data_IF_889363691973
#
_entry.id   IF_889363691973
#
_cell.length_a   1.000
_cell.length_b   1.000
_cell.length_c   1.000
_cell.angle_alpha   90.00
_cell.angle_beta   90.00
_cell.angle_gamma   90.00
#
_symmetry.space_group_name_H-M   'P 1'
#
loop_
_entity.id
_entity.type
_entity.pdbx_description
1 polymer ?
#
# COMPACT_ATOMS: atom_id res chain seq x y z
N UNK A 1 22.30 16.52 0.89
CA UNK A 1 20.86 17.10 0.53
C UNK A 1 20.20 16.52 1.61
N UNK A 2 19.43 17.04 2.41
CA UNK A 2 18.62 16.71 3.42
C UNK A 2 16.95 16.35 2.06
N UNK A 3 16.59 14.94 2.28
CA UNK A 3 15.51 15.06 1.82
C UNK A 3 14.47 14.92 2.57
N UNK A 4 13.31 16.12 2.58
CA UNK A 4 11.57 15.86 3.86
C UNK A 4 10.68 15.52 3.01
N UNK A 5 9.90 14.96 3.43
CA UNK A 5 8.41 14.37 3.18
C UNK A 5 7.86 14.60 4.26
N UNK A 6 6.72 15.31 4.10
CA UNK A 6 5.61 15.19 5.20
C UNK A 6 4.44 14.33 4.63
N UNK A 7 3.72 13.43 5.80
CA UNK A 7 2.85 12.55 5.96
C UNK A 7 1.47 13.52 5.85
N UNK A 8 0.50 13.29 4.80
CA UNK A 8 -0.21 14.24 4.99
C UNK A 8 -1.43 13.22 5.13
N UNK A 9 -1.72 12.39 5.06
CA UNK A 9 -2.77 10.93 5.67
C UNK A 9 -2.08 9.11 5.50
N UNK A 10 -2.82 8.74 6.60
CA UNK A 10 -2.71 7.32 6.37
C UNK A 10 -3.75 6.41 6.37
N UNK A 11 -4.00 5.45 5.50
CA UNK A 11 -5.05 3.92 5.47
C UNK A 11 -4.59 3.16 6.12
N UNK A 12 -4.89 3.03 7.30
CA UNK A 12 -4.55 1.56 7.86
C UNK A 12 -4.90 0.54 7.48
N UNK A 13 -3.76 -0.34 8.39
CA UNK A 13 -4.13 -1.72 7.53
C UNK A 13 -5.47 -2.34 8.21
N UNK A 14 -6.40 -2.80 7.42
CA UNK A 14 -7.24 -3.92 7.75
C UNK A 14 -7.17 -5.71 7.57
N UNK A 15 -7.63 -6.18 8.20
CA UNK A 15 -7.94 -7.53 8.16
C UNK A 15 -8.82 -7.94 6.64
N UNK A 16 -9.72 -6.74 5.95
CA UNK A 16 -10.20 -7.07 4.80
C UNK A 16 -9.59 -6.60 3.70
N UNK A 17 -8.70 -5.25 3.88
CA UNK A 17 -7.99 -4.56 2.70
C UNK A 17 -6.78 -5.31 2.40
N UNK A 18 -5.99 -6.12 3.68
CA UNK A 18 -4.98 -6.71 3.91
C UNK A 18 -3.67 -5.59 3.03
N UNK A 19 -3.61 -4.48 3.15
CA UNK A 19 -2.47 -3.80 2.85
C UNK A 19 -2.80 -2.24 3.71
N UNK A 20 -1.82 -1.26 4.00
CA UNK A 20 -1.94 0.13 4.43
C UNK A 20 -1.02 0.71 3.42
N UNK A 21 -1.77 2.18 3.22
CA UNK A 21 -0.74 2.85 2.32
C UNK A 21 -0.88 4.37 3.13
N UNK A 22 0.04 5.17 2.59
CA UNK A 22 0.53 6.79 3.20
C UNK A 22 0.36 7.92 1.80
N UNK A 23 -0.03 8.86 1.75
CA UNK A 23 0.19 9.71 0.84
C UNK A 23 1.11 10.80 1.81
N UNK A 24 2.00 10.94 0.64
CA UNK A 24 3.08 11.66 1.29
C UNK A 24 3.26 12.89 0.01
N UNK A 25 3.92 14.33 0.96
CA UNK A 25 4.12 15.31 0.00
C UNK A 25 5.83 15.31 0.33
N UNK A 26 6.58 15.37 -1.26
CA UNK A 26 7.58 16.62 -1.07
C UNK A 26 7.51 17.75 -1.12
N UNK A 27 8.41 18.01 -0.01
CA UNK A 27 8.35 19.23 0.79
C UNK A 27 9.45 20.39 -0.42
N UNK A 28 10.18 19.50 -1.11
CA UNK A 28 10.91 20.03 -1.85
C UNK A 28 10.05 20.41 -3.76
N UNK A 29 9.48 19.92 -4.02
CA UNK A 29 9.18 20.09 -5.71
C UNK A 29 7.54 19.97 -5.37
N UNK A 30 7.07 19.88 -3.95
CA UNK A 30 5.46 19.84 -4.03
C UNK A 30 4.47 18.88 -4.08
N UNK A 31 5.27 17.82 -5.00
CA UNK A 31 4.73 16.09 -5.64
C UNK A 31 4.05 15.72 -4.25
N UNK A 32 3.15 15.17 -4.73
CA UNK A 32 1.91 14.27 -3.68
C UNK A 32 2.02 12.73 -4.26
N UNK A 33 2.49 11.73 -3.31
CA UNK A 33 2.66 10.39 -3.69
C UNK A 33 1.93 9.38 -2.67
N UNK A 34 0.83 8.62 -3.48
CA UNK A 34 0.50 7.37 -2.62
C UNK A 34 1.38 6.63 -2.60
N UNK A 35 2.05 6.06 -1.90
CA UNK A 35 2.91 4.87 -1.23
C UNK A 35 1.92 3.73 -0.59
N UNK A 36 1.81 2.26 -0.92
CA UNK A 36 0.83 1.19 -0.68
C UNK A 36 2.07 0.01 -0.62
N UNK A 37 1.60 -0.68 0.50
CA UNK A 37 1.76 -2.02 0.81
C UNK A 37 1.17 -2.90 1.48
N UNK A 38 1.18 -4.25 0.86
CA UNK A 38 0.50 -5.39 1.73
C UNK A 38 0.38 -6.65 0.60
N UNK A 39 -0.55 -7.46 1.40
CA UNK A 39 -0.47 -9.02 0.12
C UNK A 39 -0.44 -9.08 -0.91
N UNK A 40 0.33 -9.58 -1.68
CA UNK A 40 0.13 -9.77 -3.21
C UNK A 40 -1.20 -9.77 -3.78
N UNK A 41 -2.43 -10.40 -3.63
CA UNK A 41 -3.41 -10.71 -3.68
C UNK A 41 -4.49 -9.51 -3.78
N UNK A 42 -3.60 -8.66 -2.81
CA UNK A 42 -3.75 -7.18 -2.52
C UNK A 42 -3.51 -6.06 -3.54
N UNK A 43 -2.48 -5.63 -3.69
CA UNK A 43 -1.65 -5.19 -4.67
C UNK A 43 -1.20 -5.08 -5.98
N UNK A 44 -1.16 -6.60 -5.67
CA UNK A 44 -0.93 -6.60 -7.72
C UNK A 44 -1.98 -6.26 -8.18
N UNK A 45 -2.98 -6.74 -8.16
CA UNK A 45 -4.41 -6.16 -8.99
C UNK A 45 -4.42 -4.91 -9.11
N UNK A 46 -4.01 -3.97 -8.22
CA UNK A 46 -3.83 -2.54 -8.52
C UNK A 46 -2.77 -2.10 -9.56
N UNK A 47 -1.77 -3.08 -10.00
CA UNK A 47 -0.88 -2.36 -10.89
C UNK A 47 -1.60 -1.89 -11.98
N UNK A 48 -0.95 -0.69 -12.69
CA UNK A 48 -1.64 0.34 -13.85
C UNK A 48 -1.44 -0.93 -15.04
N UNK A 49 -2.47 -0.34 -16.11
CA UNK A 49 -2.86 -1.67 -17.23
C UNK A 49 -1.35 -1.12 -17.72
N UNK A 50 -0.62 -2.14 -18.76
CA UNK A 50 0.50 -2.20 -19.26
C UNK A 50 1.86 -2.69 -18.80
N UNK A 51 1.82 -2.85 -16.82
CA UNK A 51 2.74 -3.05 -16.52
C UNK A 51 2.98 -4.77 -16.24
N UNK A 52 4.00 -5.32 -16.99
CA UNK A 52 4.65 -6.28 -16.78
C UNK A 52 4.93 -7.19 -15.06
N UNK A 53 3.53 -7.45 -14.51
CA UNK A 53 3.37 -8.03 -13.43
C UNK A 53 4.26 -9.46 -12.71
N UNK A 54 4.81 -10.21 -13.96
CA UNK A 54 4.50 -11.83 -13.52
C UNK A 54 6.12 -12.26 -13.34
N UNK A 55 6.93 -11.18 -13.32
CA UNK A 55 8.23 -11.26 -13.01
C UNK A 55 7.79 -11.01 -11.04
N UNK A 56 7.53 -10.42 -10.42
CA UNK A 56 6.65 -9.91 -9.47
C UNK A 56 5.77 -11.87 -8.54
N UNK A 57 5.26 -12.03 -10.02
CA UNK A 57 4.24 -12.84 -9.25
C UNK A 57 5.29 -14.30 -9.03
N UNK A 58 5.64 -14.49 -10.11
CA UNK A 58 7.28 -15.63 -10.22
C UNK A 58 7.79 -15.36 -8.71
N UNK A 59 8.28 -14.33 -8.52
CA UNK A 59 9.47 -13.84 -7.64
C UNK A 59 8.43 -14.41 -5.71
N UNK A 60 6.92 -13.66 -5.78
CA UNK A 60 5.99 -14.11 -5.03
C UNK A 60 5.95 -15.42 -4.53
N UNK A 61 5.71 -16.64 -5.93
CA UNK A 61 5.62 -17.85 -5.80
C UNK A 61 6.89 -18.74 -4.97
N UNK A 62 7.86 -18.05 -5.39
CA UNK A 62 9.17 -18.54 -4.71
C UNK A 62 9.55 -18.41 -3.37
N UNK A 63 9.31 -16.99 -3.11
CA UNK A 63 9.69 -16.55 -1.39
C UNK A 63 8.44 -17.34 -0.73
N UNK A 64 7.49 -17.32 -1.12
CA UNK A 64 6.32 -18.33 -0.28
C UNK A 64 6.42 -19.79 -0.47
N UNK A 65 7.27 -20.25 -1.11
CA UNK A 65 7.72 -21.96 -0.92
C UNK A 65 9.03 -22.31 -0.12
N UNK A 66 9.66 -21.02 0.54
CA UNK A 66 10.60 -20.48 1.01
C UNK A 66 9.99 -20.70 2.59
N UNK A 67 8.64 -20.44 2.29
CA UNK A 67 8.04 -20.28 3.72
C UNK A 67 8.58 -18.52 4.47
N UNK A 68 8.74 -17.64 3.28
CA UNK A 68 8.79 -16.49 3.65
C UNK A 68 7.68 -15.77 3.57
N UNK A 69 7.50 -14.58 4.63
CA UNK A 69 6.22 -13.55 4.56
C UNK A 69 6.65 -12.67 2.82
N UNK A 70 6.06 -12.34 2.65
CA UNK A 70 5.74 -11.65 1.11
C UNK A 70 4.96 -10.19 1.69
N UNK A 71 5.63 -9.14 0.97
CA UNK A 71 4.66 -7.90 0.80
C UNK A 71 5.28 -7.23 -0.49
N UNK A 72 4.05 -7.05 -1.38
CA UNK A 72 3.77 -6.28 -2.16
C UNK A 72 3.92 -5.16 -2.31
N UNK A 73 4.78 -3.87 -2.30
CA UNK A 73 5.06 -2.36 -2.91
C UNK A 73 4.69 -1.82 -4.24
N UNK A 74 3.43 -0.73 -3.75
CA UNK A 74 3.19 -0.10 -5.03
C UNK A 74 3.48 1.62 -4.41
N UNK A 75 3.26 2.31 -5.74
CA UNK A 75 3.69 3.77 -5.64
C UNK A 75 2.46 4.36 -6.61
N UNK A 76 1.89 5.86 -6.92
CA UNK A 76 1.24 6.44 -7.68
C UNK A 76 1.15 7.66 -7.18
N UNK A 77 1.69 8.77 -8.29
CA UNK A 77 1.89 10.04 -8.07
C UNK A 77 0.27 10.90 -8.61
N UNK A 78 0.12 12.02 -7.26
CA UNK A 78 -1.43 11.96 -7.39
C UNK A 78 -1.32 13.42 -7.63
N UNK A 79 -2.16 13.72 -8.43
CA UNK A 79 -2.42 15.35 -8.95
C UNK A 79 -3.00 15.84 -7.10
N UNK A 80 -2.82 17.41 -7.22
CA UNK A 80 -2.94 18.15 -6.14
C UNK A 80 -4.98 18.03 -5.97
N UNK A 81 -5.39 18.24 -6.95
CA UNK A 81 -6.82 18.21 -7.22
C UNK A 81 -7.38 17.23 -6.71
N UNK A 82 -7.00 15.82 -7.15
CA UNK A 82 -6.91 14.43 -7.21
C UNK A 82 -6.95 13.88 -5.40
N UNK A 83 -5.92 14.60 -5.13
CA UNK A 83 -5.57 14.57 -3.62
C UNK A 83 -6.53 15.46 -2.19
N UNK A 84 -6.88 16.50 -2.86
CA UNK A 84 -8.21 17.45 -1.96
C UNK A 84 -9.20 16.99 -2.31
N UNK A 85 -9.87 16.65 -3.27
CA UNK A 85 -11.35 15.67 -3.02
C UNK A 85 -11.40 14.26 -2.76
N UNK A 86 -10.04 14.10 -2.80
CA UNK A 86 -9.98 12.53 -1.80
C UNK A 86 -9.71 12.56 -0.56
N UNK A 87 -9.29 13.34 0.10
CA UNK A 87 -8.97 13.49 1.59
C UNK A 87 -10.37 14.34 1.99
N UNK A 88 -11.07 15.27 1.08
CA UNK A 88 -13.05 15.56 2.37
C UNK A 88 -13.52 14.38 2.31
N UNK A 89 -13.87 13.70 0.85
CA UNK A 89 -14.27 11.98 1.34
C UNK A 89 -13.93 11.35 2.19
N UNK A 90 -12.48 11.09 2.58
CA UNK A 90 -11.67 10.20 3.57
C UNK A 90 -12.30 10.73 4.74
N UNK A 91 -12.17 11.98 5.29
CA UNK A 91 -12.73 13.04 6.41
C UNK A 91 -14.21 12.30 6.80
N UNK A 92 -14.76 12.35 5.50
CA UNK A 92 -16.20 12.39 6.01
C UNK A 92 -16.42 10.69 6.30
N UNK A 93 -15.84 10.28 5.51
CA UNK A 93 -16.27 8.90 5.72
C UNK A 93 -15.60 8.29 7.11
N UNK A 94 -14.43 8.81 7.42
CA UNK A 94 -13.91 8.56 8.77
C UNK A 94 -14.64 8.93 9.92
N UNK A 95 -15.75 10.72 9.89
CA UNK A 95 -16.67 10.79 10.76
C UNK A 95 -17.66 9.99 10.76
N UNK A 96 -18.17 9.30 10.09
CA UNK A 96 -19.53 8.52 9.77
C UNK A 96 -19.62 7.88 11.16
N UNK A 97 -20.98 7.58 11.62
CA UNK A 97 -21.32 7.06 12.90
C UNK A 97 -21.80 5.62 12.90
N UNK A 98 -22.15 5.28 11.23
CA UNK A 98 -23.04 4.15 11.04
C UNK A 98 -22.14 3.58 9.36
N UNK A 99 -21.98 2.55 9.77
CA UNK A 99 -20.91 1.69 8.37
C UNK A 99 -20.18 2.48 8.15
N UNK A 100 -19.42 2.68 9.50
CA UNK A 100 -17.76 3.83 9.35
C UNK A 100 -16.51 2.77 8.17
N UNK A 101 -16.90 1.71 8.66
CA UNK A 101 -15.45 0.61 8.14
C UNK A 101 -15.57 0.30 6.72
N UNK A 102 -16.99 0.45 6.39
CA UNK A 102 -17.25 0.09 5.04
C UNK A 102 -17.16 0.83 4.09
N UNK A 103 -17.40 2.46 4.82
CA UNK A 103 -17.19 4.32 3.49
C UNK A 103 -15.44 4.05 3.78
N UNK A 104 -15.17 3.79 4.78
CA UNK A 104 -13.63 3.88 4.30
C UNK A 104 -13.03 3.12 4.02
N UNK A 105 -13.54 1.67 3.89
CA UNK A 105 -12.71 0.62 2.42
C UNK A 105 -13.09 1.14 1.21
N UNK A 106 -14.02 1.68 1.09
CA UNK A 106 -14.81 2.40 -0.44
C UNK A 106 -13.86 3.76 -0.67
N UNK A 107 -13.89 4.39 0.31
CA UNK A 107 -13.19 5.59 -0.31
C UNK A 107 -11.53 5.20 -0.46
N UNK A 108 -10.85 4.29 0.49
CA UNK A 108 -9.27 3.71 0.27
C UNK A 108 -9.63 3.52 -1.35
N UNK A 109 -10.57 2.37 -1.89
CA UNK A 109 -10.32 1.68 -2.81
C UNK A 109 -10.37 2.76 -3.91
N UNK A 110 -11.35 3.66 -3.76
CA UNK A 110 -11.15 4.95 -5.25
C UNK A 110 -9.45 5.96 -5.28
N UNK A 111 -8.80 6.06 -4.00
CA UNK A 111 -7.28 5.82 -4.54
C UNK A 111 -6.18 5.41 -4.34
N UNK A 112 -6.72 3.86 -3.68
CA UNK A 112 -5.20 2.81 -4.34
C UNK A 112 -6.17 2.27 -5.39
N UNK A 113 -5.97 2.96 -6.99
CA UNK A 113 -5.28 2.00 -8.13
C UNK A 113 -4.70 2.67 -8.61
N UNK A 114 -4.30 1.71 -9.95
CA UNK A 114 -3.33 2.38 -11.18
C UNK A 114 -1.86 2.57 -10.54
N UNK A 115 -1.24 1.36 -9.33
CA UNK A 115 0.23 1.78 -9.05
C UNK A 115 0.76 0.74 -9.93
N UNK A 116 2.24 1.57 -9.58
CA UNK A 116 3.36 0.82 -10.28
C UNK A 116 4.11 0.27 -9.09
N UNK A 117 4.25 -0.96 -9.78
CA UNK A 117 4.47 -2.32 -8.78
C UNK A 117 6.19 -1.69 -8.51
N UNK A 118 6.37 -1.37 -7.36
CA UNK A 118 7.89 -0.86 -7.22
C UNK A 118 9.05 -2.47 -6.43
N UNK A 119 7.88 -3.52 -6.26
CA UNK A 119 8.69 -4.62 -6.00
C UNK A 119 8.00 -5.72 -4.73
N UNK A 120 8.72 -6.69 -4.36
CA UNK A 120 8.52 -7.52 -3.32
C UNK A 120 9.54 -7.92 -2.11
N UNK A 121 8.88 -7.20 -0.55
CA UNK A 121 9.90 -7.49 0.03
C UNK A 121 9.65 -9.14 0.17
N UNK A 122 10.35 -9.96 1.04
CA UNK A 122 10.53 -11.13 1.08
C UNK A 122 11.24 -10.79 2.94
N UNK A 123 9.87 -11.21 3.78
CA UNK A 123 10.58 -10.93 5.48
C UNK A 123 10.71 -12.71 6.26
N UNK A 124 11.54 -13.73 6.71
CA UNK A 124 12.04 -14.47 7.12
C UNK A 124 11.33 -14.47 8.33
N UNK A 125 10.82 -15.69 9.19
CA UNK A 125 10.23 -15.64 10.48
C UNK A 125 11.70 -16.18 11.42
N UNK A 126 12.47 -15.74 11.90
CA UNK A 126 13.00 -16.11 13.17
C UNK A 126 12.91 -17.34 14.16
N UNK A 127 12.56 -18.43 13.48
CA UNK A 127 12.28 -19.82 14.44
C UNK A 127 13.12 -19.98 15.76
N UNK A 128 12.91 -20.42 17.34
CA UNK A 128 13.35 -20.39 18.57
C UNK A 128 14.43 -21.67 17.53
N UNK A 129 15.53 -21.37 17.79
CA UNK A 129 16.52 -22.78 17.54
C UNK A 129 16.74 -23.69 19.26
N UNK A 130 15.81 -24.61 18.66
CA UNK A 130 15.97 -25.69 20.16
C UNK A 130 17.18 -25.59 20.73
N UNK A 131 18.06 -25.69 21.61
CA UNK A 131 18.73 -26.00 21.98
C UNK A 131 18.92 -27.91 21.92
N UNK A 132 19.51 -28.00 20.37
CA UNK A 132 20.20 -29.40 21.16
C UNK A 132 20.31 -30.04 22.44
N UNK A 133 19.64 -31.22 23.45
CA UNK A 133 19.93 -31.45 24.21
C UNK A 133 20.32 -32.66 23.71
#
# INVERSE_FOLDING_TARGET
RVIQYEILDILEFTSDRKRMSIVISDSQSGKIFLLSKGADEAILPLAYCGQQIKTFVDAVDKYAQLGLRTLCLGWRELSLEEYLEWSRLFKEANSALVDREWKVAEVCQKLEHTLDILGISAIEDRLQVLPLL
#
